data_IF_341143955358
#
_entry.id   IF_341143955358
#
_cell.length_a   1.000
_cell.length_b   1.000
_cell.length_c   1.000
_cell.angle_alpha   90.00
_cell.angle_beta   90.00
_cell.angle_gamma   90.00
#
_symmetry.space_group_name_H-M   'P 1'
#
loop_
_entity.id
_entity.type
_entity.pdbx_description
1 polymer ?
#
# COMPACT_ATOMS: atom_id res chain seq x y z
N UNK A 1 -8.44 40.10 5.78
CA UNK A 1 -8.28 39.60 7.46
C UNK A 1 -8.84 38.43 7.73
N UNK A 2 -9.54 38.31 7.58
CA UNK A 2 -10.09 36.54 7.68
C UNK A 2 -8.93 35.70 7.40
N UNK A 3 -8.24 35.36 6.07
CA UNK A 3 -7.49 34.13 5.09
C UNK A 3 -6.04 34.29 5.99
N UNK A 4 -5.62 35.70 6.74
CA UNK A 4 -4.15 35.90 7.63
C UNK A 4 -4.54 35.04 8.99
N UNK A 5 -5.48 35.79 9.58
CA UNK A 5 -6.02 34.88 10.79
C UNK A 5 -6.15 33.43 10.43
N UNK A 6 -6.74 32.87 9.53
CA UNK A 6 -7.17 31.28 9.78
C UNK A 6 -5.36 30.33 9.24
N UNK A 7 -4.72 31.33 8.38
CA UNK A 7 -3.34 31.04 7.89
C UNK A 7 -2.22 30.79 9.05
N UNK A 8 -2.58 31.84 10.40
CA UNK A 8 -1.69 31.96 11.77
C UNK A 8 -1.77 31.29 12.55
N UNK A 9 -3.28 30.99 12.42
CA UNK A 9 -4.42 29.87 13.50
C UNK A 9 -3.62 28.28 12.98
N UNK A 10 -3.38 27.77 11.96
CA UNK A 10 -3.30 26.96 11.12
C UNK A 10 -1.56 26.43 12.18
N UNK A 11 -1.01 27.30 11.12
CA UNK A 11 0.21 27.97 11.51
C UNK A 11 0.93 27.33 13.25
N UNK A 12 0.34 28.01 14.18
CA UNK A 12 0.20 27.40 15.78
C UNK A 12 -0.43 26.61 15.75
N UNK A 13 -1.10 25.50 14.99
CA UNK A 13 -1.65 24.85 15.68
C UNK A 13 -1.00 23.25 15.36
N UNK A 14 -0.02 23.57 13.79
CA UNK A 14 1.18 22.33 13.24
C UNK A 14 1.64 21.79 14.85
N UNK A 15 2.27 22.69 15.33
CA UNK A 15 3.66 22.40 16.46
C UNK A 15 2.87 21.60 17.35
N UNK A 16 1.94 22.36 18.38
CA UNK A 16 0.87 21.96 18.96
C UNK A 16 0.33 20.31 19.36
N UNK A 17 0.56 19.76 18.52
CA UNK A 17 0.15 18.15 18.50
C UNK A 17 0.33 17.31 19.61
N UNK A 18 1.86 17.94 20.40
CA UNK A 18 2.01 16.91 21.64
C UNK A 18 1.00 17.16 22.80
N UNK A 19 -0.03 18.50 23.03
CA UNK A 19 -0.36 19.29 24.12
C UNK A 19 -1.78 18.90 23.93
N UNK A 20 -2.50 19.05 22.93
CA UNK A 20 -3.81 19.08 22.64
C UNK A 20 -4.62 17.15 22.29
N UNK A 21 -3.81 16.48 22.62
CA UNK A 21 -3.99 15.13 22.01
C UNK A 21 -5.44 14.65 23.59
N UNK A 22 -5.29 15.30 24.69
CA UNK A 22 -6.33 14.89 25.95
C UNK A 22 -7.37 15.29 25.85
N UNK A 23 -7.85 15.82 24.79
CA UNK A 23 -9.56 16.95 25.42
C UNK A 23 -10.55 16.75 24.29
N UNK A 24 -9.87 16.87 22.98
CA UNK A 24 -10.80 16.77 21.83
C UNK A 24 -11.15 15.47 21.24
N UNK A 25 -11.89 14.69 20.91
CA UNK A 25 -12.14 13.29 19.77
C UNK A 25 -11.41 14.25 18.80
N UNK A 26 -10.74 13.09 17.93
CA UNK A 26 -10.33 12.93 16.75
C UNK A 26 -11.03 13.37 15.64
N UNK A 27 -12.33 12.94 15.23
CA UNK A 27 -12.83 13.28 14.34
C UNK A 27 -13.30 15.28 14.44
N UNK A 28 -13.67 16.06 15.92
CA UNK A 28 -13.67 16.78 15.83
C UNK A 28 -12.41 17.82 15.49
N UNK A 29 -11.58 17.18 15.98
CA UNK A 29 -10.01 18.11 15.62
C UNK A 29 -9.51 17.89 13.97
N UNK A 30 -10.10 16.47 13.19
CA UNK A 30 -10.55 16.71 11.99
C UNK A 30 -11.26 17.53 10.84
N UNK A 31 -12.69 17.97 11.68
CA UNK A 31 -13.24 18.53 11.11
C UNK A 31 -12.79 20.16 11.21
N UNK A 32 -12.04 20.51 12.76
CA UNK A 32 -11.44 21.58 12.69
C UNK A 32 -10.60 22.15 11.64
N UNK A 33 -9.70 21.17 11.51
CA UNK A 33 -8.31 21.09 10.87
C UNK A 33 -8.81 21.48 9.20
N UNK A 34 -9.97 20.91 8.94
CA UNK A 34 -10.37 20.82 7.71
C UNK A 34 -11.28 21.87 7.17
N UNK A 35 -12.02 22.25 8.58
CA UNK A 35 -12.72 24.21 8.19
C UNK A 35 -11.75 25.44 8.10
N UNK A 36 -10.33 25.59 9.37
CA UNK A 36 -8.92 25.96 9.09
C UNK A 36 -8.63 26.31 7.89
N UNK A 37 -8.30 24.86 7.35
CA UNK A 37 -7.62 24.62 5.49
C UNK A 37 -8.25 25.35 5.57
N UNK A 38 -9.46 25.26 4.70
CA UNK A 38 -10.68 25.31 3.58
C UNK A 38 -10.50 27.28 3.71
N UNK A 39 -10.86 27.92 5.23
CA UNK A 39 -10.80 28.94 5.52
C UNK A 39 -9.50 30.15 5.14
N UNK A 40 -7.98 29.30 5.12
CA UNK A 40 -6.16 29.34 4.96
C UNK A 40 -6.20 29.71 3.60
N UNK A 41 -6.97 28.62 2.24
CA UNK A 41 -6.85 28.42 1.36
C UNK A 41 -7.77 28.09 1.00
N UNK A 42 -8.73 28.89 0.28
CA UNK A 42 -9.61 28.58 -0.09
C UNK A 42 -9.35 27.92 -2.04
N UNK A 43 -9.74 26.92 -2.62
CA UNK A 43 -9.98 26.44 -3.79
C UNK A 43 -9.70 27.32 -4.94
N UNK A 44 -9.25 27.91 -5.58
CA UNK A 44 -9.15 28.55 -6.67
C UNK A 44 -10.12 27.67 -7.94
N UNK A 45 -11.20 28.36 -8.54
CA UNK A 45 -11.61 27.48 -9.27
C UNK A 45 -10.89 27.35 -10.82
N UNK A 46 -10.53 26.10 -10.94
CA UNK A 46 -9.80 25.58 -12.12
C UNK A 46 -10.31 26.11 -13.06
N UNK A 47 -9.49 26.74 -13.80
CA UNK A 47 -9.99 26.86 -15.50
C UNK A 47 -10.04 25.63 -16.22
N UNK A 48 -10.99 25.51 -16.97
CA UNK A 48 -12.07 24.21 -17.48
C UNK A 48 -11.11 23.59 -18.43
N UNK A 49 -9.88 24.58 -19.24
CA UNK A 49 -9.23 24.42 -20.13
C UNK A 49 -7.72 23.94 -19.66
N UNK A 50 -7.58 22.98 -19.88
CA UNK A 50 -5.79 22.82 -18.88
C UNK A 50 -5.28 22.60 -20.59
N UNK A 51 -4.66 23.47 -21.42
CA UNK A 51 -3.73 23.21 -22.53
C UNK A 51 -2.37 22.61 -22.39
N UNK A 52 -2.38 20.78 -22.84
CA UNK A 52 -1.00 20.47 -22.24
C UNK A 52 -0.31 20.54 -23.38
N UNK A 53 1.34 21.19 -23.01
CA UNK A 53 2.19 21.57 -24.01
C UNK A 53 2.96 20.22 -24.49
N UNK A 54 3.23 19.86 -25.91
CA UNK A 54 3.40 18.95 -26.35
C UNK A 54 5.34 19.06 -26.78
N UNK A 55 5.60 19.58 -25.98
CA UNK A 55 7.28 20.08 -25.56
C UNK A 55 7.35 19.57 -23.91
N UNK A 56 6.67 19.28 -23.59
CA UNK A 56 6.71 19.05 -21.73
C UNK A 56 6.05 17.65 -21.63
N UNK A 57 6.67 16.53 -22.45
CA UNK A 57 6.24 15.15 -22.31
C UNK A 57 7.18 14.49 -21.11
N UNK A 58 6.74 14.59 -19.88
CA UNK A 58 6.68 14.42 -18.56
C UNK A 58 6.26 14.14 -17.20
N UNK A 59 5.85 13.61 -16.30
CA UNK A 59 5.82 13.66 -15.11
C UNK A 59 6.22 14.45 -14.18
N UNK A 60 5.53 15.27 -13.04
CA UNK A 60 5.92 15.38 -11.86
C UNK A 60 5.35 14.64 -11.01
N UNK A 61 6.41 13.71 -10.10
CA UNK A 61 5.97 12.66 -9.29
C UNK A 61 6.00 13.44 -8.24
N UNK A 62 4.66 13.40 -7.33
CA UNK A 62 4.75 14.30 -6.17
C UNK A 62 4.11 13.42 -4.71
N UNK A 63 5.38 13.20 -3.69
CA UNK A 63 4.65 12.03 -2.75
C UNK A 63 5.79 11.96 -1.51
N UNK A 64 5.66 11.06 -0.76
CA UNK A 64 6.59 10.58 -0.03
C UNK A 64 7.98 10.06 -0.06
N UNK A 65 8.43 10.23 -1.29
CA UNK A 65 9.64 9.38 -2.43
C UNK A 65 10.29 8.79 -1.15
N UNK A 66 10.94 9.54 -0.34
CA UNK A 66 12.13 9.13 0.35
C UNK A 66 11.64 8.80 2.12
N UNK A 67 9.98 8.61 2.22
CA UNK A 67 9.54 8.05 3.29
C UNK A 67 9.61 6.25 3.42
N UNK A 68 10.01 5.62 4.54
CA UNK A 68 9.87 4.26 4.91
C UNK A 68 8.39 3.73 4.98
N UNK A 69 7.13 3.72 4.16
CA UNK A 69 5.92 3.39 4.32
C UNK A 69 5.33 2.96 3.07
N UNK A 70 4.24 2.49 3.26
CA UNK A 70 3.80 1.78 1.91
C UNK A 70 3.35 2.97 0.76
N UNK A 71 3.14 3.70 1.06
CA UNK A 71 2.68 4.83 0.20
C UNK A 71 4.19 5.75 -0.33
N UNK A 72 5.31 6.15 0.68
CA UNK A 72 6.28 6.13 -0.08
C UNK A 72 6.87 5.07 -0.75
N UNK A 73 6.87 3.32 -0.55
CA UNK A 73 7.27 2.73 -1.75
C UNK A 73 6.33 2.61 -2.74
N UNK A 74 5.15 3.03 -3.34
CA UNK A 74 4.04 3.53 -3.95
C UNK A 74 4.74 4.50 -4.74
N UNK A 75 5.20 5.90 -4.59
CA UNK A 75 5.60 6.83 -5.58
C UNK A 75 7.51 6.51 -5.95
N UNK A 76 8.11 5.43 -5.30
CA UNK A 76 9.42 4.50 -5.94
C UNK A 76 9.09 3.37 -6.91
N UNK A 77 7.98 2.75 -6.56
CA UNK A 77 7.08 1.86 -7.72
C UNK A 77 7.35 2.51 -8.93
N UNK A 78 6.34 3.77 -8.76
CA UNK A 78 5.89 4.65 -9.82
C UNK A 78 7.00 5.06 -10.69
N UNK A 79 8.47 5.68 -10.17
CA UNK A 79 9.48 6.08 -10.71
C UNK A 79 10.53 5.02 -11.28
N UNK A 80 10.06 3.71 -10.91
CA UNK A 80 10.75 2.42 -11.50
C UNK A 80 10.07 2.28 -12.71
N UNK A 81 8.08 2.56 -13.36
CA UNK A 81 7.75 1.85 -13.74
C UNK A 81 7.85 3.27 -15.30
N UNK A 82 8.24 4.50 -14.69
CA UNK A 82 8.35 5.63 -15.67
C UNK A 82 9.70 5.10 -15.87
N UNK A 83 10.54 4.61 -15.31
CA UNK A 83 11.83 4.69 -15.88
C UNK A 83 11.86 3.25 -17.30
N UNK A 84 11.13 2.54 -16.91
CA UNK A 84 10.92 1.10 -17.42
C UNK A 84 10.06 1.54 -18.56
N UNK A 85 9.48 2.33 -18.53
CA UNK A 85 8.40 3.10 -20.00
C UNK A 85 9.50 4.64 -20.51
N UNK A 86 10.43 4.49 -20.50
CA UNK A 86 11.37 5.47 -20.53
C UNK A 86 10.69 7.12 -20.85
N UNK A 87 9.79 7.37 -19.83
CA UNK A 87 8.93 8.42 -19.92
C UNK A 87 10.28 9.96 -18.80
N UNK A 88 9.89 10.89 -19.05
CA UNK A 88 10.71 11.97 -18.60
C UNK A 88 9.69 12.43 -17.42
N UNK A 89 10.81 12.05 -15.99
CA UNK A 89 9.90 12.63 -14.53
C UNK A 89 10.90 13.49 -14.14
N UNK A 90 10.55 13.98 -13.00
CA UNK A 90 11.12 14.13 -11.98
C UNK A 90 10.26 14.59 -10.80
N UNK A 91 10.94 14.54 -9.18
CA UNK A 91 10.58 14.43 -8.14
C UNK A 91 10.14 15.31 -6.85
N UNK A 92 8.92 16.07 -6.59
CA UNK A 92 8.62 16.88 -5.66
C UNK A 92 8.74 15.77 -4.54
N UNK A 93 9.22 15.56 -3.41
CA UNK A 93 9.48 14.92 -2.49
C UNK A 93 8.53 15.59 -0.84
N UNK A 94 7.21 15.03 -0.87
CA UNK A 94 6.85 16.28 -0.09
C UNK A 94 7.49 15.24 1.49
N UNK A 95 7.67 16.32 2.47
CA UNK A 95 8.01 15.62 3.98
C UNK A 95 6.37 15.73 4.65
N UNK A 96 5.38 16.63 4.82
CA UNK A 96 4.55 16.88 5.57
C UNK A 96 4.55 16.76 6.94
N UNK A 97 3.65 16.21 7.36
CA UNK A 97 3.71 15.64 8.89
C UNK A 97 3.93 14.18 9.41
N UNK A 98 4.28 13.85 8.50
CA UNK A 98 4.82 12.06 8.71
C UNK A 98 5.63 11.91 9.40
N UNK A 99 5.43 10.79 10.44
CA UNK A 99 6.14 10.39 11.12
C UNK A 99 7.51 9.00 10.68
N UNK A 100 7.18 8.45 9.42
CA UNK A 100 7.70 8.25 8.87
C UNK A 100 9.72 8.12 8.74
N UNK A 101 10.39 7.40 9.18
CA UNK A 101 11.41 7.77 8.89
C UNK A 101 12.07 7.61 7.26
N UNK A 102 12.64 8.94 6.95
CA UNK A 102 12.96 9.42 5.46
C UNK A 102 14.37 9.70 4.91
N UNK A 103 14.84 8.14 5.26
CA UNK A 103 16.65 7.90 4.93
C UNK A 103 16.37 7.26 3.38
N UNK A 104 15.47 6.75 2.85
CA UNK A 104 15.72 6.62 1.57
C UNK A 104 16.01 7.01 0.18
N UNK A 105 17.32 6.97 -0.23
CA UNK A 105 18.08 8.30 -1.32
C UNK A 105 17.77 7.06 -2.26
N UNK A 106 16.90 6.24 -2.57
CA UNK A 106 17.29 5.95 -3.84
C UNK A 106 16.98 6.88 -5.33
N UNK A 107 16.16 7.49 -4.92
CA UNK A 107 15.48 8.61 -5.87
C UNK A 107 15.80 10.13 -5.99
N UNK A 108 16.93 10.50 -5.20
CA UNK A 108 17.43 11.57 -5.12
C UNK A 108 17.79 12.23 -6.11
N UNK A 109 18.84 11.60 -6.74
CA UNK A 109 19.17 12.11 -8.03
C UNK A 109 17.68 12.44 -9.37
N UNK A 110 16.57 11.99 -9.21
CA UNK A 110 15.49 12.61 -10.06
C UNK A 110 14.99 13.85 -9.15
N UNK A 111 14.76 14.13 -7.80
CA UNK A 111 14.90 15.19 -7.06
C UNK A 111 14.38 16.62 -8.20
N UNK A 112 13.74 17.46 -8.05
CA UNK A 112 13.15 18.54 -8.78
C UNK A 112 12.87 19.72 -7.56
N UNK A 113 13.07 20.84 -7.66
CA UNK A 113 12.26 21.81 -6.28
C UNK A 113 10.94 22.16 -7.10
N UNK A 114 10.64 22.72 -8.56
CA UNK A 114 9.76 23.36 -8.92
C UNK A 114 9.12 22.38 -10.11
N UNK A 115 7.56 22.25 -9.89
CA UNK A 115 7.14 20.95 -11.17
C UNK A 115 7.38 21.31 -12.66
N UNK A 116 8.47 20.79 -13.61
CA UNK A 116 8.66 21.04 -14.97
C UNK A 116 7.81 20.66 -15.60
N UNK A 117 6.55 19.64 -15.42
CA UNK A 117 6.42 19.24 -16.56
C UNK A 117 4.58 19.70 -16.32
N UNK A 118 3.58 18.98 -17.28
CA UNK A 118 2.52 19.95 -17.09
C UNK A 118 1.38 18.85 -16.63
N UNK A 119 1.87 17.52 -16.10
CA UNK A 119 1.31 16.43 -15.83
C UNK A 119 1.67 16.19 -13.99
N UNK A 120 0.64 16.02 -13.25
CA UNK A 120 0.99 15.88 -12.07
C UNK A 120 0.37 14.46 -11.73
N UNK A 121 1.39 13.61 -11.12
CA UNK A 121 1.06 12.55 -10.40
C UNK A 121 1.00 12.47 -8.42
N UNK A 122 0.17 12.49 -8.12
CA UNK A 122 0.25 12.67 -6.37
C UNK A 122 -0.01 11.18 -6.00
N UNK A 123 1.43 10.77 -5.77
CA UNK A 123 1.96 9.81 -4.30
C UNK A 123 1.09 9.69 -3.33
N UNK A 124 0.12 10.12 -2.64
CA UNK A 124 -0.65 10.64 -1.63
C UNK A 124 -1.88 10.15 -1.46
N UNK A 125 -2.39 9.67 -0.52
CA UNK A 125 -3.55 9.37 -0.68
C UNK A 125 -4.72 10.19 -0.51
N UNK A 126 -6.21 10.26 -0.83
CA UNK A 126 -7.53 11.41 -0.96
C UNK A 126 -7.16 12.09 0.52
N UNK A 127 -7.19 11.90 1.37
CA UNK A 127 -7.12 12.16 3.05
C UNK A 127 -6.34 12.86 3.07
N UNK A 128 -5.00 12.94 2.38
CA UNK A 128 -3.84 14.15 2.52
C UNK A 128 -3.75 14.94 1.30
N UNK A 129 -4.90 15.14 0.57
CA UNK A 129 -4.65 16.06 -0.50
C UNK A 129 -4.86 17.51 -0.44
N UNK A 130 -5.78 17.44 0.61
CA UNK A 130 -6.39 19.00 1.03
C UNK A 130 -4.78 19.93 2.36
N UNK A 131 -3.85 18.38 2.44
CA UNK A 131 -2.77 18.99 3.30
C UNK A 131 -1.52 19.74 2.10
N UNK A 132 -1.48 18.74 1.48
CA UNK A 132 -0.34 19.22 0.29
C UNK A 132 -0.80 20.48 -0.97
N UNK A 133 -1.82 20.47 -0.76
CA UNK A 133 -2.28 21.85 -1.57
C UNK A 133 -2.42 23.15 -0.49
N UNK A 134 -2.51 23.04 0.92
CA UNK A 134 -2.35 24.22 1.80
C UNK A 134 -0.75 24.38 2.18
N UNK A 135 0.54 23.58 1.64
CA UNK A 135 1.72 23.54 1.97
C UNK A 135 2.09 24.34 0.45
N UNK A 136 1.94 23.88 -0.48
CA UNK A 136 2.42 24.38 -1.81
C UNK A 136 0.99 25.35 -2.52
N UNK A 137 -0.24 25.06 -2.22
CA UNK A 137 -1.03 26.09 -2.75
C UNK A 137 -0.98 25.93 -4.25
N UNK A 138 -1.12 26.87 -4.98
CA UNK A 138 -1.64 26.98 -6.78
C UNK A 138 0.00 27.00 -7.57
N UNK A 139 1.22 27.05 -6.46
CA UNK A 139 2.57 26.65 -7.46
C UNK A 139 2.29 25.28 -8.09
N UNK A 140 2.06 24.51 -7.51
CA UNK A 140 2.35 22.87 -8.20
C UNK A 140 0.71 22.44 -8.58
N UNK A 141 -0.87 23.04 -8.01
CA UNK A 141 -1.84 22.81 -9.05
C UNK A 141 -1.94 23.63 -10.12
N UNK A 142 -1.85 24.81 -10.37
CA UNK A 142 -2.35 25.84 -11.24
C UNK A 142 -1.78 24.99 -13.28
N UNK A 143 -2.46 25.36 -13.45
CA UNK A 143 -2.29 25.14 -15.17
C UNK A 143 -1.76 23.69 -15.31
N UNK A 144 -2.13 22.51 -14.32
CA UNK A 144 -1.32 21.18 -14.65
C UNK A 144 -2.65 20.05 -14.86
N UNK A 145 -2.22 19.11 -15.61
CA UNK A 145 -3.48 18.37 -15.12
C UNK A 145 -2.67 17.00 -13.97
N UNK A 146 -3.73 16.96 -13.13
CA UNK A 146 -3.16 16.86 -11.90
C UNK A 146 -4.03 15.08 -11.40
N UNK A 147 -2.97 13.91 -11.01
CA UNK A 147 -3.34 12.84 -11.35
C UNK A 147 -3.41 12.48 -9.78
N UNK A 148 -4.54 12.02 -8.66
CA UNK A 148 -4.31 11.32 -7.81
C UNK A 148 -4.25 10.09 -7.94
N UNK A 149 -2.94 9.28 -7.13
CA UNK A 149 -2.70 7.87 -6.88
C UNK A 149 -3.29 7.46 -5.39
N UNK A 150 -4.65 7.08 -5.53
CA UNK A 150 -5.26 6.44 -4.03
C UNK A 150 -5.19 4.82 -3.66
N UNK A 151 -4.65 4.80 -2.51
CA UNK A 151 -5.17 3.32 -2.28
C UNK A 151 -6.59 3.35 -1.32
N UNK A 152 -7.02 2.26 -0.90
CA UNK A 152 -8.27 2.33 -0.12
C UNK A 152 -8.39 1.00 -0.29
N UNK A 153 -9.08 0.60 1.29
CA UNK A 153 -8.83 -1.20 1.44
C UNK A 153 -10.23 -1.46 1.49
N UNK A 154 -11.30 -1.14 1.22
CA UNK A 154 -12.83 -1.17 1.58
C UNK A 154 -13.58 -0.67 -0.06
N UNK A 155 -14.36 -1.61 -0.02
CA UNK A 155 -15.75 -1.32 -1.04
C UNK A 155 -16.45 0.11 -1.07
N UNK A 156 -16.40 0.38 0.01
CA UNK A 156 -17.08 1.97 0.22
C UNK A 156 -16.18 3.08 0.59
N UNK A 157 -15.57 4.03 -0.24
CA UNK A 157 -14.97 4.98 -0.01
C UNK A 157 -15.01 6.39 0.71
N UNK A 158 -14.62 6.61 1.64
CA UNK A 158 -14.94 7.36 2.75
C UNK A 158 -15.52 9.01 2.27
N UNK A 159 -16.76 9.41 2.39
CA UNK A 159 -17.57 10.53 2.03
C UNK A 159 -16.46 11.41 2.29
N UNK A 160 -16.04 11.55 3.95
CA UNK A 160 -14.87 12.57 4.13
C UNK A 160 -13.77 13.34 2.96
N UNK A 161 -13.53 12.36 2.19
CA UNK A 161 -12.67 12.35 1.43
C UNK A 161 -12.90 12.75 -0.02
N UNK A 162 -14.55 13.27 -0.54
CA UNK A 162 -14.84 13.20 -1.89
C UNK A 162 -14.84 14.61 -2.26
N UNK A 163 -14.09 15.78 -0.98
CA UNK A 163 -13.57 17.15 -1.56
C UNK A 163 -12.36 16.52 -1.87
N UNK A 164 -11.54 15.99 -1.97
CA UNK A 164 -10.09 16.02 -2.56
C UNK A 164 -10.49 15.77 -4.33
N UNK A 165 -11.48 14.83 -4.74
CA UNK A 165 -11.87 15.43 -6.11
C UNK A 165 -11.66 16.72 -6.53
N UNK A 166 -11.61 17.67 -6.05
CA UNK A 166 -11.44 19.01 -6.63
C UNK A 166 -10.28 19.50 -6.84
N UNK A 167 -9.51 18.66 -6.30
CA UNK A 167 -7.61 19.49 -6.61
C UNK A 167 -7.56 18.01 -7.85
N UNK A 168 -8.01 17.50 -8.29
CA UNK A 168 -7.15 16.35 -9.18
C UNK A 168 -8.18 16.49 -10.61
N UNK A 169 -8.22 15.82 -11.61
CA UNK A 169 -8.45 15.70 -13.15
C UNK A 169 -9.25 14.39 -13.10
N UNK A 170 -8.16 13.36 -12.22
CA UNK A 170 -8.59 12.16 -12.66
C UNK A 170 -7.62 11.59 -11.89
N UNK A 171 -8.07 10.29 -11.43
CA UNK A 171 -7.35 9.42 -10.14
C UNK A 171 -7.20 7.80 -10.87
N UNK A 172 -5.60 7.95 -10.34
CA UNK A 172 -5.19 6.20 -10.68
C UNK A 172 -5.17 5.63 -9.57
N UNK A 173 -5.65 3.92 -9.57
CA UNK A 173 -5.86 3.20 -8.58
C UNK A 173 -5.34 1.81 -8.77
N UNK A 174 -4.72 1.17 -7.77
CA UNK A 174 -3.34 0.22 -7.68
C UNK A 174 -4.01 -0.94 -8.50
N UNK A 175 -5.58 -1.21 -7.88
CA UNK A 175 -6.43 -2.77 -8.47
C UNK A 175 -7.53 -2.29 -9.07
N UNK A 176 -8.34 -3.57 -9.32
CA UNK A 176 -9.74 -3.34 -9.68
C UNK A 176 -10.91 -3.11 -8.37
N UNK A 177 -10.39 -3.33 -7.83
CA UNK A 177 -10.88 -3.25 -6.14
C UNK A 177 -11.30 -1.94 -5.64
N UNK A 178 -9.96 -1.18 -5.73
CA UNK A 178 -9.97 -0.12 -5.33
C UNK A 178 -10.62 0.98 -6.83
N UNK A 179 -10.46 0.88 -7.64
CA UNK A 179 -11.34 1.84 -8.67
C UNK A 179 -12.35 1.71 -9.03
N UNK A 180 -13.20 0.59 -8.58
CA UNK A 180 -14.42 0.45 -8.15
C UNK A 180 -15.16 1.27 -7.01
N UNK A 181 -14.38 0.54 -5.61
CA UNK A 181 -14.77 1.46 -4.69
C UNK A 181 -14.74 3.20 -4.86
N UNK A 182 -13.92 3.56 -5.16
CA UNK A 182 -13.58 5.08 -5.21
C UNK A 182 -14.57 5.68 -6.87
N UNK A 183 -14.92 4.54 -8.12
CA UNK A 183 -15.85 5.10 -8.84
C UNK A 183 -17.16 5.68 -8.28
N UNK A 184 -17.66 4.84 -7.25
CA UNK A 184 -18.99 5.02 -7.09
C UNK A 184 -19.17 6.06 -6.45
N UNK A 185 -18.16 7.09 -5.97
CA UNK A 185 -18.44 8.67 -5.62
C UNK A 185 -17.50 9.65 -6.13
N UNK A 186 -17.11 9.23 -7.41
CA UNK A 186 -15.99 9.85 -8.10
C UNK A 186 -16.35 11.10 -9.20
N UNK A 187 -16.25 11.96 -9.47
CA UNK A 187 -17.07 13.10 -9.91
C UNK A 187 -15.76 13.07 -11.21
N UNK A 188 -14.68 12.20 -11.35
CA UNK A 188 -13.26 12.66 -12.26
C UNK A 188 -13.32 11.17 -12.32
N UNK A 189 -12.81 10.78 -13.86
CA UNK A 189 -12.67 9.63 -14.22
C UNK A 189 -11.39 8.85 -13.04
N UNK A 190 -11.45 7.42 -13.12
CA UNK A 190 -10.74 6.86 -11.97
C UNK A 190 -10.61 5.20 -13.21
N UNK A 191 -9.22 4.90 -13.14
CA UNK A 191 -8.29 4.32 -13.91
C UNK A 191 -7.37 3.51 -13.10
N UNK A 192 -7.61 2.24 -13.66
CA UNK A 192 -6.90 0.80 -12.84
C UNK A 192 -5.17 1.49 -13.73
N UNK A 193 -4.39 1.51 -12.60
CA UNK A 193 -2.85 1.60 -12.78
C UNK A 193 -2.22 0.85 -11.91
N UNK A 194 -1.90 -0.35 -12.02
CA UNK A 194 -1.08 -1.22 -10.51
C UNK A 194 0.07 -0.75 -10.60
N UNK A 195 0.31 -1.45 -9.08
CA UNK A 195 1.50 -1.00 -8.74
C UNK A 195 2.73 -1.86 -9.63
N UNK A 196 3.92 -1.99 -10.17
CA UNK A 196 4.69 -2.81 -10.37
C UNK A 196 5.39 -3.37 -9.48
N UNK A 197 5.51 -4.48 -9.97
CA UNK A 197 6.42 -5.41 -8.77
C UNK A 197 7.76 -5.93 -9.68
N UNK A 198 8.72 -5.49 -8.94
CA UNK A 198 10.34 -5.73 -9.19
C UNK A 198 10.56 -6.24 -7.52
N UNK A 199 11.71 -7.35 -7.41
CA UNK A 199 12.37 -7.20 -5.77
C UNK A 199 13.40 -7.78 -6.92
N UNK A 200 14.44 -6.89 -6.14
CA UNK A 200 15.96 -7.30 -5.92
C UNK A 200 16.24 -7.01 -4.77
N UNK A 201 17.80 -8.13 -4.87
CA UNK A 201 18.55 -8.94 -2.94
C UNK A 201 19.80 -8.30 -3.63
N UNK A 202 20.00 -7.33 -3.29
CA UNK A 202 21.72 -6.61 -3.43
C UNK A 202 22.64 -7.43 -2.55
N UNK A 203 21.99 -8.24 -1.49
CA UNK A 203 22.68 -8.90 -0.64
C UNK A 203 22.00 -10.50 -0.19
N UNK A 204 22.36 -11.79 -0.94
CA UNK A 204 21.45 -12.69 -0.33
C UNK A 204 21.89 -13.29 1.29
N UNK A 205 20.60 -13.80 1.65
CA UNK A 205 20.74 -13.82 3.22
C UNK A 205 20.56 -15.54 3.23
N UNK A 206 21.06 -16.44 4.08
CA UNK A 206 20.60 -17.76 4.06
C UNK A 206 19.73 -17.70 5.67
N UNK A 207 18.96 -18.95 6.05
CA UNK A 207 18.02 -18.92 6.90
C UNK A 207 18.73 -19.18 8.34
N UNK A 208 20.31 -19.41 8.43
CA UNK A 208 21.09 -19.10 9.91
C UNK A 208 21.26 -17.13 10.07
N UNK A 209 21.07 -16.44 8.77
CA UNK A 209 21.02 -14.91 9.16
C UNK A 209 20.20 -15.03 10.21
N UNK A 210 18.76 -15.70 9.84
CA UNK A 210 17.58 -15.14 10.70
C UNK A 210 16.88 -15.87 11.92
N UNK A 211 18.36 -17.22 12.30
CA UNK A 211 17.61 -18.06 12.99
C UNK A 211 16.93 -19.37 12.92
N UNK A 212 16.73 -19.18 11.84
CA UNK A 212 15.71 -20.07 11.28
C UNK A 212 16.42 -21.66 10.64
N UNK A 213 15.44 -22.72 10.86
CA UNK A 213 15.66 -24.20 10.52
C UNK A 213 16.08 -24.10 8.59
N UNK A 214 17.29 -24.86 8.47
CA UNK A 214 17.58 -25.13 7.21
C UNK A 214 17.01 -26.41 6.79
N UNK A 215 16.63 -27.47 7.22
CA UNK A 215 15.72 -28.59 6.79
C UNK A 215 14.07 -28.28 6.71
N UNK A 216 13.82 -27.26 6.80
CA UNK A 216 12.24 -27.14 7.55
C UNK A 216 11.17 -26.50 6.34
N UNK A 217 10.11 -26.77 6.10
CA UNK A 217 9.41 -26.20 5.23
C UNK A 217 8.38 -25.00 6.10
N UNK A 218 8.74 -23.89 5.48
CA UNK A 218 8.76 -21.87 6.26
C UNK A 218 8.10 -21.82 4.99
N UNK A 219 6.63 -21.28 6.39
CA UNK A 219 5.52 -20.75 5.61
C UNK A 219 6.37 -19.21 6.51
N UNK A 220 5.61 -18.26 5.67
CA UNK A 220 6.28 -16.85 5.87
C UNK A 220 4.62 -16.02 6.01
N UNK A 221 4.22 -15.10 7.43
CA UNK A 221 3.24 -14.03 7.13
C UNK A 221 4.21 -13.26 7.70
N UNK A 222 3.82 -11.88 7.25
CA UNK A 222 4.39 -10.41 7.24
C UNK A 222 3.37 -9.67 7.48
N UNK A 223 3.43 -8.62 8.90
CA UNK A 223 2.46 -7.41 9.24
C UNK A 223 3.03 -6.28 9.93
N UNK A 224 2.81 -5.40 9.58
CA UNK A 224 3.01 -3.83 10.66
C UNK A 224 1.69 -3.38 11.39
N UNK A 225 2.49 -3.32 12.88
CA UNK A 225 1.25 -3.29 13.65
C UNK A 225 0.41 -1.79 13.27
N UNK A 226 1.05 -0.73 12.81
CA UNK A 226 0.81 0.69 12.30
C UNK A 226 -0.44 0.43 11.10
N UNK A 227 -0.56 -0.55 10.76
CA UNK A 227 -1.35 -0.93 9.21
C UNK A 227 -2.65 -1.67 9.78
N UNK A 228 -3.17 -1.32 10.98
CA UNK A 228 -4.79 -1.62 11.47
C UNK A 228 -4.20 -3.52 11.84
N UNK A 229 -3.77 -4.41 12.77
CA UNK A 229 -3.37 -5.57 13.39
C UNK A 229 -5.11 -6.17 12.76
N UNK A 230 -6.15 -5.42 12.79
CA UNK A 230 -7.51 -6.53 12.93
C UNK A 230 -7.62 -6.35 11.21
N UNK A 231 -7.50 -5.28 10.54
CA UNK A 231 -7.39 -5.73 9.05
C UNK A 231 -6.02 -6.93 8.26
N UNK A 232 -5.13 -6.88 9.00
CA UNK A 232 -4.30 -7.37 8.38
C UNK A 232 -4.06 -9.26 9.03
N UNK A 233 -4.92 -9.60 10.08
CA UNK A 233 -5.65 -10.08 10.85
C UNK A 233 -4.09 -11.84 10.99
N UNK A 234 -2.85 -11.34 11.50
CA UNK A 234 -1.88 -12.16 11.42
C UNK A 234 -2.55 -13.31 12.60
N UNK A 235 -3.59 -13.51 13.39
CA UNK A 235 -4.12 -14.36 14.06
C UNK A 235 -5.10 -15.23 13.10
N UNK A 236 -5.00 -15.08 12.11
CA UNK A 236 -5.67 -16.05 11.35
C UNK A 236 -4.84 -16.82 10.49
N UNK A 237 -3.28 -16.64 10.18
CA UNK A 237 -2.20 -17.69 9.86
C UNK A 237 -1.67 -18.05 10.72
N UNK A 238 -1.84 -17.94 12.29
CA UNK A 238 -1.29 -18.42 12.89
C UNK A 238 -1.79 -19.63 13.53
N UNK A 239 -3.39 -19.35 13.64
CA UNK A 239 -4.62 -20.66 13.54
C UNK A 239 -4.59 -22.15 12.64
N UNK A 240 -4.72 -20.86 11.59
CA UNK A 240 -4.45 -21.63 10.12
C UNK A 240 -3.24 -23.12 10.27
N UNK A 241 -2.14 -22.67 10.70
CA UNK A 241 -0.76 -23.42 11.02
C UNK A 241 -1.14 -24.32 11.71
N UNK A 242 -1.24 -23.87 13.23
CA UNK A 242 -2.09 -24.60 14.38
C UNK A 242 -2.98 -25.50 14.03
N UNK A 243 -3.78 -25.76 13.18
CA UNK A 243 -4.94 -26.80 12.67
C UNK A 243 -4.23 -27.43 11.51
N UNK A 244 -3.20 -27.35 10.81
CA UNK A 244 -2.48 -27.80 9.67
C UNK A 244 -1.67 -28.76 10.26
N UNK A 245 -0.55 -28.24 11.36
CA UNK A 245 0.45 -28.99 11.86
C UNK A 245 0.60 -29.27 13.40
N UNK A 246 0.88 -30.28 13.44
CA UNK A 246 1.43 -29.95 14.95
C UNK A 246 2.65 -28.97 15.58
N UNK A 247 2.66 -29.45 17.01
CA UNK A 247 3.49 -28.32 18.05
C UNK A 247 4.76 -28.04 17.90
N UNK A 248 5.01 -29.81 17.68
CA UNK A 248 6.35 -30.42 18.00
C UNK A 248 6.68 -30.96 16.12
N UNK A 249 5.96 -30.97 15.00
CA UNK A 249 6.27 -30.91 13.74
C UNK A 249 7.71 -30.08 13.50
N UNK A 250 8.87 -30.72 13.36
CA UNK A 250 10.18 -30.11 13.00
C UNK A 250 10.34 -30.17 11.44
N UNK A 251 9.23 -30.40 10.69
CA UNK A 251 9.77 -30.41 9.17
C UNK A 251 8.68 -29.29 8.37
N UNK A 252 8.02 -28.70 9.47
CA UNK A 252 7.48 -27.61 9.39
C UNK A 252 7.83 -26.14 10.13
N UNK A 253 7.20 -25.20 9.46
CA UNK A 253 7.64 -24.05 10.66
C UNK A 253 6.99 -22.86 9.91
N UNK A 254 6.14 -21.72 10.65
CA UNK A 254 5.92 -20.44 10.84
C UNK A 254 6.65 -19.54 11.06
N UNK A 255 6.81 -18.80 10.52
CA UNK A 255 7.81 -17.31 10.62
C UNK A 255 6.81 -16.49 10.46
N UNK A 256 6.74 -15.70 12.15
CA UNK A 256 5.80 -14.44 11.52
C UNK A 256 6.71 -13.09 11.83
N UNK A 257 7.18 -12.24 11.05
CA UNK A 257 7.73 -10.92 10.90
C UNK A 257 6.72 -9.71 11.57
N UNK A 258 7.19 -9.32 12.28
CA UNK A 258 6.15 -8.14 12.67
C UNK A 258 7.28 -6.23 12.65
N UNK A 259 6.46 -5.72 11.95
CA UNK A 259 7.16 -4.50 12.08
C UNK A 259 6.81 -3.81 13.63
N UNK A 260 7.55 -3.70 14.63
CA UNK A 260 7.09 -2.65 15.89
C UNK A 260 8.23 -1.77 16.05
N UNK A 261 7.77 -0.52 16.46
CA UNK A 261 8.07 0.65 16.39
C UNK A 261 8.64 0.84 18.37
N UNK A 262 8.61 0.52 19.07
CA UNK A 262 8.78 0.69 20.75
C UNK A 262 8.10 -0.49 21.17
N UNK A 263 9.04 -1.07 22.18
CA UNK A 263 8.05 -1.97 23.57
C UNK A 263 7.29 -3.07 23.71
N UNK A 264 7.41 -4.05 24.36
CA UNK A 264 6.07 -4.90 24.87
C UNK A 264 4.81 -4.15 24.80
N UNK A 265 4.22 -4.29 23.60
CA UNK A 265 2.99 -3.75 23.22
C UNK A 265 1.68 -4.96 23.47
N UNK A 266 0.57 -4.67 23.61
CA UNK A 266 -0.62 -5.53 24.55
C UNK A 266 -0.63 -6.64 23.48
N UNK A 267 -0.32 -6.24 22.22
CA UNK A 267 -0.35 -6.85 20.79
C UNK A 267 0.94 -8.21 20.88
N UNK A 268 1.86 -7.53 20.90
CA UNK A 268 2.92 -8.80 21.31
C UNK A 268 2.41 -9.70 22.25
N UNK A 269 1.95 -9.31 23.64
CA UNK A 269 1.58 -10.45 24.69
C UNK A 269 0.26 -11.44 23.94
N UNK A 270 -0.58 -10.39 22.87
CA UNK A 270 -1.52 -11.43 22.45
C UNK A 270 -0.93 -12.83 21.30
N UNK A 271 -0.11 -12.15 20.53
CA UNK A 271 0.82 -12.64 19.80
C UNK A 271 1.48 -13.86 20.68
N UNK A 272 2.33 -13.61 21.75
CA UNK A 272 2.96 -14.64 22.20
C UNK A 272 2.22 -15.76 23.15
N UNK A 273 0.81 -15.39 23.29
CA UNK A 273 0.11 -16.47 23.38
C UNK A 273 -0.86 -17.08 22.97
N UNK A 274 -0.86 -16.65 21.29
CA UNK A 274 -1.68 -17.41 20.54
C UNK A 274 -0.89 -18.21 20.09
N UNK A 275 0.74 -18.25 19.85
CA UNK A 275 1.81 -19.31 19.76
C UNK A 275 1.76 -20.08 20.76
N UNK A 276 2.26 -19.77 21.95
CA UNK A 276 1.98 -20.66 23.09
C UNK A 276 3.08 -21.61 23.08
N UNK A 277 2.66 -23.16 23.37
CA UNK A 277 3.88 -24.07 23.47
C UNK A 277 4.05 -24.66 21.88
N UNK A 278 4.55 -23.76 20.50
CA UNK A 278 4.65 -23.98 19.38
C UNK A 278 6.12 -23.68 19.42
N UNK A 279 6.70 -25.16 19.20
CA UNK A 279 8.16 -24.75 18.77
C UNK A 279 8.67 -24.48 17.75
N UNK A 280 7.77 -24.74 16.61
CA UNK A 280 7.86 -24.74 14.92
C UNK A 280 7.24 -23.27 14.87
N UNK A 281 7.11 -22.21 15.77
CA UNK A 281 6.68 -20.59 14.98
C UNK A 281 7.87 -20.26 15.55
N UNK A 282 8.60 -19.14 14.81
CA UNK A 282 9.33 -18.32 14.63
C UNK A 282 8.83 -16.83 14.56
N UNK A 283 9.43 -16.00 15.48
CA UNK A 283 9.23 -14.55 15.69
C UNK A 283 10.35 -13.55 15.23
N UNK A 284 10.23 -12.60 15.14
CA UNK A 284 11.19 -11.94 13.85
C UNK A 284 10.43 -10.43 13.90
N UNK A 285 11.26 -9.62 14.85
CA UNK A 285 10.49 -8.73 15.93
C UNK A 285 11.09 -6.96 15.06
N UNK A 286 12.36 -7.38 14.30
CA UNK A 286 13.78 -6.69 14.29
C UNK A 286 12.87 -5.09 13.28
N UNK A 287 13.55 -4.64 12.90
CA UNK A 287 13.17 -3.72 11.68
C UNK A 287 14.42 -4.34 11.06
N UNK A 288 13.50 -4.80 10.14
CA UNK A 288 14.57 -4.97 8.85
C UNK A 288 14.50 -4.62 7.84
N UNK A 289 15.59 -3.95 6.74
CA UNK A 289 16.19 -3.43 6.03
C UNK A 289 15.40 -3.53 4.56
N UNK A 290 15.01 -3.35 3.71
CA UNK A 290 14.43 -3.70 2.52
C UNK A 290 15.04 -5.13 1.58
N UNK A 291 16.50 -4.91 1.73
CA UNK A 291 16.99 -6.20 1.44
C UNK A 291 16.92 -7.31 2.04
N UNK A 292 16.67 -7.29 3.21
CA UNK A 292 16.92 -8.63 4.32
C UNK A 292 15.26 -8.73 4.28
N UNK A 293 14.37 -8.16 3.87
CA UNK A 293 12.97 -8.60 3.98
C UNK A 293 13.13 -9.58 2.49
N UNK A 294 13.23 -8.86 1.29
CA UNK A 294 13.28 -9.52 0.21
C UNK A 294 14.01 -10.93 0.20
N UNK A 295 15.46 -10.93 0.75
CA UNK A 295 15.96 -11.87 1.41
C UNK A 295 15.05 -13.13 2.24
N UNK A 296 14.30 -12.41 3.31
CA UNK A 296 13.61 -13.20 3.89
C UNK A 296 12.55 -14.49 3.30
N UNK A 297 11.62 -13.48 2.21
CA UNK A 297 11.35 -14.21 1.35
C UNK A 297 11.69 -14.82 0.61
N UNK A 298 12.81 -14.86 -0.06
CA UNK A 298 13.74 -16.14 -0.74
C UNK A 298 14.09 -17.07 -0.41
N UNK A 299 14.49 -16.81 1.20
CA UNK A 299 15.10 -18.27 2.39
C UNK A 299 13.51 -19.08 2.75
N UNK A 300 12.25 -18.17 2.52
CA UNK A 300 10.93 -18.86 3.19
C UNK A 300 10.47 -19.84 1.54
N UNK A 301 9.32 -21.29 2.29
CA UNK A 301 9.24 -21.63 0.94
C UNK A 301 7.61 -21.07 0.70
N UNK A 302 6.85 -20.99 1.29
CA UNK A 302 5.38 -20.22 0.92
C UNK A 302 5.12 -18.58 1.97
N UNK A 303 4.35 -17.82 1.49
CA UNK A 303 4.13 -16.89 1.92
C UNK A 303 2.36 -17.14 1.95
N UNK A 304 1.94 -16.55 3.22
CA UNK A 304 0.77 -16.90 3.53
C UNK A 304 0.52 -14.93 4.36
N UNK A 305 -0.70 -14.61 3.66
CA UNK A 305 -1.36 -13.29 4.26
C UNK A 305 -3.02 -13.44 4.18
N UNK A 306 -3.83 -13.93 5.63
CA UNK A 306 -5.06 -14.09 5.96
C UNK A 306 -5.62 -13.10 6.71
N UNK A 307 -5.45 -11.68 5.53
CA UNK A 307 -5.66 -10.52 5.68
C UNK A 307 -7.32 -10.62 5.40
N UNK A 308 -8.32 -9.44 6.46
CA UNK A 308 -9.75 -9.42 5.85
C UNK A 308 -9.89 -8.26 4.58
N UNK A 309 -8.63 -7.18 4.11
CA UNK A 309 -8.81 -6.38 3.14
C UNK A 309 -7.33 -5.86 2.92
N UNK A 310 -6.60 -5.33 1.85
CA UNK A 310 -5.63 -5.22 1.35
C UNK A 310 -5.79 -4.23 0.06
N UNK A 311 -4.68 -3.24 0.40
CA UNK A 311 -4.72 -1.82 -0.31
C UNK A 311 -4.12 -2.28 -1.68
N UNK A 312 -2.90 -3.49 -1.70
CA UNK A 312 -2.64 -3.84 -2.88
C UNK A 312 -2.32 -5.45 -2.91
N UNK A 313 -1.04 -5.72 -1.77
CA UNK A 313 -1.01 -6.77 -1.18
C UNK A 313 0.41 -7.07 -1.83
N UNK A 314 1.23 -6.32 -1.29
CA UNK A 314 2.71 -6.04 -1.81
C UNK A 314 3.51 -7.37 -1.41
N UNK A 315 3.41 -8.11 -0.17
CA UNK A 315 3.88 -9.03 0.32
C UNK A 315 3.29 -10.33 -0.50
N UNK A 316 2.09 -10.75 -0.90
CA UNK A 316 1.66 -11.62 -1.44
C UNK A 316 2.47 -11.85 -3.15
N UNK A 317 2.32 -10.66 -4.07
CA UNK A 317 3.06 -10.20 -5.10
C UNK A 317 4.82 -10.39 -5.15
N UNK A 318 5.24 -9.72 -4.39
CA UNK A 318 6.66 -10.00 -4.05
C UNK A 318 7.13 -11.53 -3.83
N UNK A 319 6.26 -12.11 -3.00
CA UNK A 319 6.65 -13.49 -2.69
C UNK A 319 6.54 -14.47 -4.35
N UNK A 320 5.21 -13.91 -4.75
CA UNK A 320 5.26 -14.31 -6.57
C UNK A 320 5.95 -13.85 -7.36
N UNK A 321 6.60 -13.25 -6.90
CA UNK A 321 7.65 -12.98 -8.12
C UNK A 321 9.27 -13.44 -7.96
N UNK A 322 9.45 -13.79 -6.58
CA UNK A 322 10.63 -14.80 -6.17
C UNK A 322 10.51 -16.41 -6.34
N UNK A 323 9.28 -16.85 -6.85
CA UNK A 323 8.69 -17.86 -7.25
C UNK A 323 7.84 -18.85 -5.86
N UNK A 324 7.35 -17.99 -4.71
CA UNK A 324 7.11 -18.66 -3.94
C UNK A 324 5.37 -18.69 -3.89
N UNK A 325 5.18 -19.89 -3.69
CA UNK A 325 3.75 -20.52 -3.75
C UNK A 325 3.04 -19.25 -2.83
N UNK A 326 1.73 -18.71 -2.67
CA UNK A 326 1.22 -17.95 -1.45
C UNK A 326 -0.12 -17.71 -1.67
N UNK A 327 -0.30 -18.20 0.08
CA UNK A 327 -2.11 -18.77 0.52
C UNK A 327 -2.54 -17.03 0.99
N UNK A 328 -3.80 -16.94 0.49
CA UNK A 328 -4.30 -15.13 0.53
C UNK A 328 -5.34 -15.46 0.73
N UNK A 329 -6.34 -14.15 1.54
CA UNK A 329 -7.86 -14.29 1.18
C UNK A 329 -8.17 -13.83 0.46
N UNK A 330 -9.10 -14.34 -0.86
CA UNK A 330 -9.84 -14.44 -2.06
C UNK A 330 -10.65 -12.97 -2.39
N UNK A 331 -10.19 -12.14 -1.12
CA UNK A 331 -10.63 -10.22 -1.66
C UNK A 331 -9.82 -9.31 -1.61
N UNK A 332 -10.48 -8.19 -2.09
CA UNK A 332 -9.77 -7.03 -2.38
C UNK A 332 -8.65 -6.87 -3.47
N UNK A 333 -7.57 -6.08 -3.66
CA UNK A 333 -6.98 -5.80 -4.24
C UNK A 333 -6.18 -7.03 -4.83
N UNK A 334 -5.58 -7.70 -4.05
CA UNK A 334 -4.94 -9.36 -4.61
C UNK A 334 -5.29 -10.11 -5.37
N UNK A 335 -6.78 -9.82 -5.54
CA UNK A 335 -7.55 -11.11 -6.48
C UNK A 335 -7.31 -10.48 -8.19
N UNK A 336 -6.75 -9.47 -8.14
CA UNK A 336 -5.99 -8.88 -9.24
C UNK A 336 -5.25 -9.68 -9.99
N UNK A 337 -4.12 -10.32 -9.18
CA UNK A 337 -2.84 -10.78 -9.75
C UNK A 337 -3.48 -12.57 -8.96
N UNK A 338 -4.23 -12.52 -8.32
CA UNK A 338 -4.27 -13.79 -7.33
C UNK A 338 -5.72 -15.21 -8.21
N UNK A 339 -5.47 -15.96 -8.59
CA UNK A 339 -6.44 -16.77 -8.71
C UNK A 339 -6.03 -18.31 -8.56
N UNK A 340 -6.94 -19.48 -9.00
CA UNK A 340 -6.78 -21.02 -8.47
C UNK A 340 -5.63 -21.48 -9.17
N UNK A 341 -5.29 -20.83 -10.46
CA UNK A 341 -4.30 -21.58 -11.46
C UNK A 341 -2.74 -20.95 -10.98
N UNK A 342 -2.89 -19.77 -10.42
CA UNK A 342 -1.88 -19.32 -9.86
C UNK A 342 -1.26 -19.05 -8.66
N UNK A 343 -2.00 -19.28 -7.64
CA UNK A 343 -1.93 -18.87 -6.31
C UNK A 343 -3.06 -20.38 -5.36
N UNK A 344 -3.10 -20.00 -4.11
CA UNK A 344 -4.01 -20.44 -2.81
C UNK A 344 -5.02 -19.72 -2.82
N UNK A 345 -6.15 -19.03 -3.27
CA UNK A 345 -6.96 -18.01 -2.65
C UNK A 345 -8.20 -18.84 -1.82
N UNK A 346 -8.10 -18.46 -0.55
CA UNK A 346 -8.85 -18.94 0.74
C UNK A 346 -9.99 -18.31 0.51
N UNK A 347 -11.30 -18.51 0.67
CA UNK A 347 -12.41 -18.64 0.87
C UNK A 347 -12.63 -17.44 2.07
N UNK A 348 -13.82 -17.09 1.71
CA UNK A 348 -14.14 -15.76 3.06
C UNK A 348 -16.05 -15.68 3.41
N UNK A 349 -16.36 -15.00 4.31
CA UNK A 349 -17.10 -14.46 4.83
C UNK A 349 -17.42 -13.35 4.88
N UNK A 350 -18.27 -12.19 4.49
CA UNK A 350 -18.27 -10.74 4.17
C UNK A 350 -19.13 -10.96 6.03
N UNK A 351 -18.46 -9.99 6.67
CA UNK A 351 -18.31 -10.14 8.07
C UNK A 351 -18.48 -8.25 8.07
N UNK A 352 -19.77 -7.86 8.69
CA UNK A 352 -19.80 -6.49 9.17
C UNK A 352 -18.75 -5.75 10.20
N UNK A 353 -18.00 -5.04 10.16
CA UNK A 353 -16.87 -4.55 11.32
C UNK A 353 -17.77 -4.58 12.71
N UNK A 354 -18.94 -3.32 12.91
CA UNK A 354 -19.60 -3.38 13.98
C UNK A 354 -18.72 -2.39 15.14
N UNK A 355 -17.82 -2.09 14.81
CA UNK A 355 -17.36 -0.75 15.14
C UNK A 355 -15.99 -0.09 14.31
N UNK A 356 -15.75 0.99 14.87
CA UNK A 356 -14.77 2.03 13.89
C UNK A 356 -13.75 1.75 14.26
N UNK A 357 -12.88 1.37 13.28
CA UNK A 357 -11.15 1.44 13.33
C UNK A 357 -10.14 2.18 12.65
N UNK A 358 -10.19 3.44 13.21
CA UNK A 358 -9.12 4.28 12.27
C UNK A 358 -9.94 4.78 10.91
N UNK A 359 -9.73 5.01 9.95
CA UNK A 359 -10.93 5.07 9.06
C UNK A 359 -11.58 4.84 8.20
N UNK A 360 -11.46 3.02 8.87
CA UNK A 360 -12.92 2.28 8.48
C UNK A 360 -14.00 2.42 9.68
N UNK A 361 -15.36 2.25 8.89
CA UNK A 361 -16.60 2.47 10.09
C UNK A 361 -17.48 1.15 9.75
N UNK A 362 -17.90 1.65 11.09
CA UNK A 362 -18.60 0.17 11.74
C UNK A 362 -19.49 -0.65 11.16
N UNK A 363 -20.07 0.27 9.93
CA UNK A 363 -21.42 -0.20 8.95
C UNK A 363 -20.58 -1.29 7.96
N UNK A 364 -18.96 -0.79 7.92
CA UNK A 364 -18.69 -1.70 6.58
C UNK A 364 -18.74 -3.21 6.70
N UNK A 365 -17.65 -3.77 5.90
CA UNK A 365 -17.27 -5.60 5.81
C UNK A 365 -15.98 -5.73 5.19
N UNK A 366 -15.85 -6.55 6.15
CA UNK A 366 -14.42 -7.43 6.17
C UNK A 366 -14.59 -8.79 5.44
N UNK A 367 -13.66 -9.30 4.89
CA UNK A 367 -13.78 -10.67 4.58
C UNK A 367 -12.84 -11.35 5.87
N UNK A 368 -13.76 -12.34 6.80
CA UNK A 368 -13.20 -13.04 7.58
C UNK A 368 -13.01 -14.02 7.11
N UNK A 369 -11.32 -14.46 6.54
CA UNK A 369 -10.99 -15.74 5.96
C UNK A 369 -11.33 -17.05 6.75
N UNK A 370 -11.70 -17.97 6.22
CA UNK A 370 -11.53 -19.71 6.21
C UNK A 370 -10.84 -20.13 6.61
N UNK A 371 -10.15 -20.45 7.96
CA UNK A 371 -9.30 -20.69 8.21
C UNK A 371 -8.99 -21.88 8.05
N UNK A 372 -10.20 -23.00 8.35
CA UNK A 372 -9.86 -24.59 8.17
C UNK A 372 -9.57 -24.37 6.35
N UNK A 373 -10.03 -23.62 5.32
CA UNK A 373 -9.24 -23.66 3.89
C UNK A 373 -7.77 -23.70 4.04
N UNK A 374 -7.15 -22.18 4.76
CA UNK A 374 -5.90 -22.10 4.63
C UNK A 374 -5.20 -23.16 4.94
N UNK A 375 -5.35 -24.08 6.02
CA UNK A 375 -5.44 -25.04 6.65
C UNK A 375 -5.20 -25.60 5.49
N UNK A 376 -5.94 -26.10 4.77
CA UNK A 376 -6.02 -27.32 3.81
C UNK A 376 -4.81 -26.98 2.74
N UNK A 377 -4.72 -25.57 2.30
CA UNK A 377 -3.96 -25.35 1.46
C UNK A 377 -2.39 -25.59 1.87
N UNK A 378 -2.53 -25.53 3.09
CA UNK A 378 -1.34 -25.53 4.13
C UNK A 378 -0.33 -27.32 4.02
N UNK A 379 -1.49 -27.72 4.28
CA UNK A 379 -0.59 -29.18 4.26
C UNK A 379 -1.02 -29.44 2.89
N UNK A 380 -1.87 -29.25 1.46
CA UNK A 380 -1.87 -29.62 0.07
C UNK A 380 0.29 -28.57 -0.69
N UNK A 381 0.37 -27.48 -0.09
CA UNK A 381 1.68 -26.86 -0.75
C UNK A 381 3.19 -27.73 -0.17
N UNK A 382 2.53 -28.42 1.13
CA UNK A 382 3.93 -29.27 2.16
C UNK A 382 3.71 -30.32 1.52
N UNK A 383 2.46 -31.43 0.90
CA UNK A 383 2.61 -32.92 0.78
C UNK A 383 2.41 -33.01 -0.64
N UNK A 384 1.95 -31.67 -1.92
CA UNK A 384 2.33 -32.15 -3.13
C UNK A 384 3.29 -31.36 -4.09
N UNK A 385 4.35 -31.64 -3.57
CA UNK A 385 5.13 -30.54 -4.62
C UNK A 385 5.24 -30.08 -5.95
N UNK A 386 4.55 -30.92 -7.01
CA UNK A 386 4.19 -30.76 -8.03
C UNK A 386 3.49 -29.57 -8.07
N UNK A 387 2.11 -29.51 -7.16
CA UNK A 387 0.92 -28.63 -7.43
C UNK A 387 1.56 -27.30 -7.13
N UNK A 388 2.40 -27.33 -5.99
CA UNK A 388 3.55 -26.35 -5.36
C UNK A 388 4.52 -25.73 -6.17
N UNK A 389 5.13 -26.33 -7.31
CA UNK A 389 5.85 -25.81 -8.42
C UNK A 389 4.87 -25.04 -9.24
N UNK A 390 4.02 -25.76 -9.38
CA UNK A 390 3.39 -25.45 -10.45
C UNK A 390 2.61 -23.96 -10.30
N UNK A 391 1.95 -24.07 -9.56
CA UNK A 391 1.07 -22.69 -8.80
C UNK A 391 2.13 -21.33 -8.52
N UNK A 392 3.44 -22.03 -7.96
CA UNK A 392 4.14 -20.91 -7.42
C UNK A 392 5.12 -20.31 -9.12
N UNK A 393 5.41 -21.38 -10.00
CA UNK A 393 5.49 -20.93 -11.40
C UNK A 393 4.48 -19.93 -12.05
N UNK A 394 2.94 -20.34 -11.95
CA UNK A 394 2.49 -19.64 -12.90
C UNK A 394 2.29 -18.20 -12.15
N UNK A 395 2.36 -18.11 -10.97
CA UNK A 395 2.68 -16.79 -9.70
C UNK A 395 3.64 -15.81 -10.38
N UNK A 396 4.73 -16.45 -10.34
CA UNK A 396 6.06 -15.63 -10.99
C UNK A 396 5.42 -15.13 -12.18
N UNK A 397 4.83 -16.34 -13.12
CA UNK A 397 5.22 -16.33 -14.45
C UNK A 397 3.99 -14.65 -14.78
N UNK A 398 2.32 -14.85 -13.97
CA UNK A 398 1.77 -13.46 -13.80
C UNK A 398 2.56 -11.89 -13.63
N UNK A 399 3.59 -12.59 -12.32
CA UNK A 399 3.68 -10.96 -11.75
C UNK A 399 4.84 -10.26 -13.00
N UNK A 400 5.66 -11.43 -13.41
CA UNK A 400 6.92 -11.12 -14.03
C UNK A 400 6.18 -10.26 -15.74
N UNK A 401 5.37 -10.60 -15.82
CA UNK A 401 4.54 -10.36 -17.42
C UNK A 401 3.89 -9.17 -17.05
N UNK A 402 2.19 -9.17 -16.13
CA UNK A 402 1.10 -8.50 -16.29
C UNK A 402 1.53 -7.36 -15.14
N UNK A 403 2.87 -7.06 -14.15
CA UNK A 403 2.71 -6.40 -13.06
C UNK A 403 4.40 -6.08 -13.24
N UNK A 404 4.96 -6.54 -14.27
CA UNK A 404 6.68 -5.67 -14.50
C UNK A 404 6.58 -4.28 -14.80
N UNK A 405 7.78 -3.80 -14.61
CA UNK A 405 8.03 -1.92 -14.27
C UNK A 405 7.48 -1.61 -15.80
N UNK A 406 7.90 -2.46 -16.51
CA UNK A 406 8.31 -2.32 -18.16
C UNK A 406 6.36 -2.14 -18.64
N UNK A 407 5.66 -3.41 -18.21
CA UNK A 407 4.60 -3.31 -18.49
C UNK A 407 3.52 -2.82 -17.79
N UNK A 408 3.44 -1.91 -16.64
CA UNK A 408 2.86 -0.51 -15.76
C UNK A 408 3.50 0.87 -16.80
N UNK A 409 4.41 0.51 -17.14
CA UNK A 409 4.94 1.94 -17.99
C UNK A 409 4.92 1.88 -19.13
N UNK A 410 4.13 0.79 -19.53
CA UNK A 410 3.37 1.09 -20.99
C UNK A 410 2.25 1.41 -20.87
N UNK A 411 1.69 1.02 -19.48
CA UNK A 411 0.11 1.26 -19.53
C UNK A 411 -0.17 2.90 -18.72
N UNK A 412 1.01 3.32 -17.76
CA UNK A 412 1.02 5.07 -17.96
C UNK A 412 1.34 5.51 -19.32
N UNK A 413 2.03 5.00 -19.74
CA UNK A 413 2.37 5.91 -21.47
C UNK A 413 1.41 5.76 -22.27
N UNK A 414 0.40 5.15 -22.55
CA UNK A 414 -0.77 4.76 -23.21
C UNK A 414 -1.90 5.94 -22.57
N UNK A 415 -1.81 6.11 -21.44
CA UNK A 415 -3.19 6.47 -20.56
C UNK A 415 -2.34 7.76 -20.89
N UNK A 416 -1.25 8.71 -20.29
CA UNK A 416 -1.02 9.91 -20.73
C UNK A 416 -0.80 10.79 -22.60
N UNK A 417 -1.00 9.78 -22.98
CA UNK A 417 -1.07 9.82 -25.11
C UNK A 417 -2.50 9.92 -25.18
N UNK A 418 -3.68 9.25 -24.44
CA UNK A 418 -4.67 9.58 -24.14
C UNK A 418 -5.15 10.77 -23.61
N UNK A 419 -4.76 11.27 -22.90
CA UNK A 419 -4.87 12.63 -21.51
C UNK A 419 -4.51 13.74 -22.82
N UNK A 420 -3.37 13.79 -23.50
CA UNK A 420 -2.53 14.66 -23.60
C UNK A 420 -3.69 14.69 -25.57
N UNK A 421 -3.84 13.89 -26.40
CA UNK A 421 -5.04 14.05 -27.15
C UNK A 421 -6.34 14.73 -26.63
N UNK A 422 -6.58 14.07 -25.49
CA UNK A 422 -8.39 14.58 -25.38
C UNK A 422 -8.17 16.17 -24.88
N UNK A 423 -6.89 16.45 -24.05
CA UNK A 423 -6.97 17.98 -24.16
C UNK A 423 -6.79 19.16 -24.63
N UNK A 424 -6.30 18.53 -25.86
CA UNK A 424 -5.93 19.34 -27.19
C UNK A 424 -7.20 19.24 -28.31
N UNK A 425 -8.03 19.02 -27.92
CA UNK A 425 -9.28 18.43 -28.78
C UNK A 425 -9.40 17.68 -30.10
N UNK A 426 -8.56 16.53 -30.13
CA UNK A 426 -8.72 15.48 -30.85
C UNK A 426 -9.93 14.64 -30.29
#
# INVERSE_FOLDING_TARGET
>A
MKRLISKILYKMAVPTKKAAGIIVPAHIMRQVKKALLKSAFPIEQKNKSIKIHIGKNGINLIGYARAEMGIGESCRIAAKSLTAGDLEFGIINFKGTNSARMSDTSWVHKEIEDPKYDINVFHINAEQMMEIYAHYGNRIFNNKYNIGYWHWELPDFPDQWTESFSLVDEVWAPSTFVAEAISLKSPVPVIRIPHSIEVKIEQYRNRSYYNLPENTFLFLTMYDVKSYQERKNPQASIEAFKRAFGKDDINVGLIVKVNISNGESNEMKLLEKLIDDYTNIYLIKEVLSRNDINALINVSDSFISLHRSEGFGLGLAEAMFLRKPVIGTNWSSNTDFMNDSNSCPVKYELVKLGSTFGPYEAYQYWAEPDVDHASYYMKKLVNEPDYRDEIAKQGEHTIKTDFSPEQVGQLITKRLEYIMKWNNGG
#
